data_IF_390123262555
#
_entry.id   IF_390123262555
#
_cell.length_a   1.000
_cell.length_b   1.000
_cell.length_c   1.000
_cell.angle_alpha   90.00
_cell.angle_beta   90.00
_cell.angle_gamma   90.00
#
_symmetry.space_group_name_H-M   'P 1'
#
loop_
_entity.id
_entity.type
_entity.pdbx_description
1 polymer ?
#
# COMPACT_ATOMS: atom_id res chain seq x y z
N UNK A 1 54.90 -12.66 -6.32
CA UNK A 1 54.35 -12.53 -5.72
C UNK A 1 52.89 -11.38 -5.66
N UNK A 2 51.62 -11.45 -6.18
CA UNK A 2 51.06 -10.34 -6.77
C UNK A 2 49.71 -10.56 -5.36
N UNK A 3 49.97 -10.39 -4.67
CA UNK A 3 48.64 -10.35 -3.39
C UNK A 3 47.57 -9.53 -4.47
N UNK A 4 46.35 -10.31 -4.73
CA UNK A 4 45.26 -9.62 -5.00
C UNK A 4 44.70 -8.91 -3.61
N UNK A 5 44.12 -7.64 -3.54
CA UNK A 5 43.48 -7.14 -2.30
C UNK A 5 42.25 -7.69 -3.06
N UNK A 6 41.57 -8.69 -2.44
CA UNK A 6 39.95 -8.43 -2.30
C UNK A 6 39.54 -7.54 -1.65
N UNK A 7 39.06 -6.30 -2.58
CA UNK A 7 38.08 -5.49 -1.95
C UNK A 7 37.13 -6.03 -1.29
N UNK A 8 36.70 -6.06 0.31
CA UNK A 8 35.61 -6.12 1.03
C UNK A 8 34.43 -5.53 0.56
N UNK A 9 33.67 -5.37 0.00
CA UNK A 9 32.11 -5.08 -0.79
C UNK A 9 31.87 -5.47 1.50
N UNK A 10 32.13 -4.01 2.09
CA UNK A 10 31.41 -4.23 3.30
C UNK A 10 30.02 -3.56 3.30
N UNK A 11 29.24 -4.72 3.21
CA UNK A 11 27.73 -4.57 3.58
C UNK A 11 27.56 -3.94 4.60
N UNK A 12 27.22 -2.45 3.83
CA UNK A 12 26.62 -1.45 5.27
C UNK A 12 25.25 -1.87 5.81
N UNK A 13 24.84 -3.14 5.08
CA UNK A 13 23.66 -3.76 6.23
C UNK A 13 24.35 -4.00 7.61
N UNK A 14 25.22 -4.21 7.99
CA UNK A 14 25.29 -4.91 9.44
C UNK A 14 26.27 -3.90 10.50
N UNK A 15 25.54 -2.47 10.12
CA UNK A 15 26.07 -1.52 10.92
C UNK A 15 25.00 -0.63 11.23
N UNK A 16 23.67 -1.07 10.67
CA UNK A 16 22.76 0.38 11.33
C UNK A 16 22.06 -1.06 13.01
N UNK A 17 22.62 -0.40 13.99
CA UNK A 17 22.29 -1.32 15.07
C UNK A 17 20.31 -0.36 15.60
N UNK A 18 19.94 -1.51 15.65
CA UNK A 18 18.71 -1.57 15.84
C UNK A 18 17.68 -0.58 15.19
N UNK A 19 16.51 -1.43 14.61
CA UNK A 19 15.49 -1.19 13.74
C UNK A 19 15.21 0.62 13.79
N UNK A 20 14.49 1.16 12.60
CA UNK A 20 14.85 2.67 12.32
C UNK A 20 12.82 2.68 13.06
N UNK A 21 12.34 1.26 13.64
CA UNK A 21 11.18 1.91 14.50
C UNK A 21 11.52 2.02 15.41
N UNK A 22 12.01 3.73 16.11
CA UNK A 22 11.82 3.92 17.69
C UNK A 22 10.31 4.13 17.71
N UNK A 23 9.05 4.02 17.12
CA UNK A 23 7.88 4.42 16.85
C UNK A 23 6.88 3.59 16.76
N UNK A 24 5.81 2.43 17.52
CA UNK A 24 4.98 1.79 17.24
C UNK A 24 4.26 2.44 15.81
N UNK A 25 4.13 1.56 14.69
CA UNK A 25 3.55 2.40 13.40
C UNK A 25 2.02 2.07 14.02
N UNK A 26 1.62 3.48 13.49
CA UNK A 26 0.17 3.86 13.48
C UNK A 26 -0.85 3.68 12.68
N UNK A 27 -2.25 3.15 13.05
CA UNK A 27 -3.16 2.97 11.93
C UNK A 27 -3.26 4.61 10.94
N UNK A 28 -3.23 4.05 9.49
CA UNK A 28 -2.98 4.74 8.51
C UNK A 28 -1.34 4.90 8.12
N UNK A 29 -0.48 4.49 8.98
CA UNK A 29 1.05 4.68 8.25
C UNK A 29 0.95 3.64 7.04
N UNK A 30 1.85 4.41 6.04
CA UNK A 30 2.84 3.74 5.36
C UNK A 30 4.01 2.89 5.75
N UNK A 31 3.47 1.26 5.79
CA UNK A 31 5.01 0.50 6.09
C UNK A 31 5.64 -0.27 5.00
N UNK A 32 7.03 -0.20 5.05
CA UNK A 32 7.86 -1.24 4.36
C UNK A 32 7.99 -2.07 5.15
N UNK A 33 7.59 -3.31 4.40
CA UNK A 33 7.95 -4.87 5.73
C UNK A 33 8.30 -6.46 5.09
N UNK A 34 9.56 -6.79 5.31
CA UNK A 34 9.63 -8.10 4.57
C UNK A 34 8.39 -9.07 4.36
N UNK A 35 8.14 -9.43 3.45
CA UNK A 35 7.15 -10.50 3.33
C UNK A 35 7.09 -11.79 4.10
N UNK A 36 6.30 -12.22 5.24
CA UNK A 36 6.39 -13.32 6.74
C UNK A 36 6.46 -14.87 5.89
N UNK A 37 6.09 -15.55 4.43
CA UNK A 37 6.34 -16.36 4.31
C UNK A 37 7.60 -16.19 3.32
N UNK A 38 8.71 -15.47 3.04
CA UNK A 38 9.73 -15.65 2.66
C UNK A 38 10.86 -14.94 3.06
N UNK A 39 10.92 -14.48 4.39
CA UNK A 39 11.25 -13.04 4.98
C UNK A 39 12.34 -11.91 3.92
N UNK A 40 12.52 -12.30 2.48
CA UNK A 40 13.40 -11.58 1.58
C UNK A 40 12.73 -10.47 0.85
N UNK A 41 11.59 -10.65 0.70
CA UNK A 41 10.93 -9.59 -0.63
C UNK A 41 9.97 -8.64 0.56
N UNK A 42 10.51 -7.31 0.01
CA UNK A 42 9.73 -6.12 0.70
C UNK A 42 8.59 -6.04 0.23
N UNK A 43 7.76 -5.72 0.57
CA UNK A 43 6.38 -4.74 0.62
C UNK A 43 6.17 -3.74 0.97
N UNK A 44 5.29 -2.98 0.57
CA UNK A 44 5.10 -1.91 0.89
C UNK A 44 3.08 -1.94 0.84
N UNK A 45 2.80 -1.33 2.40
CA UNK A 45 1.50 -1.61 2.05
C UNK A 45 0.77 -0.27 3.42
N UNK A 46 -0.01 -0.09 3.41
CA UNK A 46 -0.74 1.20 4.46
C UNK A 46 -1.82 -0.19 5.64
N UNK A 47 -1.03 0.34 6.80
CA UNK A 47 -1.44 -0.17 8.09
C UNK A 47 -3.34 -0.10 8.48
N UNK A 48 -4.01 -0.47 8.60
CA UNK A 48 -5.48 -0.64 8.64
C UNK A 48 -5.75 -0.80 9.89
N UNK A 49 -5.27 -2.38 10.53
CA UNK A 49 -5.96 -3.29 11.35
C UNK A 49 -4.47 -3.18 12.38
N UNK A 50 -4.93 -2.43 14.14
CA UNK A 50 -3.80 -2.80 14.39
C UNK A 50 -4.33 -4.21 15.60
N UNK A 51 -3.29 -4.50 16.38
CA UNK A 51 -3.33 -5.64 17.09
C UNK A 51 -4.49 -5.37 18.46
N UNK A 52 -5.16 -6.35 18.38
CA UNK A 52 -6.53 -6.60 18.70
C UNK A 52 -7.81 -6.03 18.10
N UNK A 53 -7.49 -5.33 16.77
CA UNK A 53 -8.66 -4.87 16.41
C UNK A 53 -9.32 -6.06 15.08
N UNK A 54 -10.41 -6.15 14.98
CA UNK A 54 -11.54 -6.41 14.06
C UNK A 54 -11.67 -6.25 12.86
N UNK A 55 -10.64 -6.73 11.02
CA UNK A 55 -10.75 -6.05 10.28
C UNK A 55 -11.62 -7.30 9.31
N UNK A 56 -12.93 -6.29 8.54
CA UNK A 56 -13.58 -6.97 7.79
C UNK A 56 -13.90 -6.04 6.41
N UNK A 57 -13.50 -6.79 5.45
CA UNK A 57 -14.12 -6.14 3.68
C UNK A 57 -15.84 -6.76 3.98
N UNK A 58 -16.36 -5.52 3.26
CA UNK A 58 -18.34 -5.88 3.24
C UNK A 58 -18.07 -4.86 1.86
N UNK A 59 -18.97 -5.87 1.08
CA UNK A 59 -19.41 -4.96 -0.21
C UNK A 59 -17.97 -3.85 -0.73
N UNK A 60 -16.75 -3.98 -0.55
CA UNK A 60 -15.10 -3.78 -1.14
C UNK A 60 -14.79 -2.46 0.08
N UNK A 61 -15.79 -2.15 1.30
CA UNK A 61 -15.57 -1.21 2.29
C UNK A 61 -14.83 -1.59 3.47
N UNK A 62 -14.03 -1.27 4.22
CA UNK A 62 -13.40 -1.30 5.29
C UNK A 62 -14.71 -1.69 6.39
N UNK A 63 -14.72 -2.68 7.39
CA UNK A 63 -15.23 -2.44 8.28
C UNK A 63 -14.31 -2.85 9.79
N UNK A 64 -13.87 -2.09 10.52
CA UNK A 64 -12.96 -1.92 11.61
C UNK A 64 -13.83 -1.76 13.03
N UNK A 65 -13.68 -2.78 13.33
CA UNK A 65 -14.21 -2.93 14.73
C UNK A 65 -15.48 -3.14 15.10
N UNK A 66 -16.37 -3.57 14.08
CA UNK A 66 -17.89 -3.55 13.63
C UNK A 66 -18.25 -2.26 12.72
N UNK A 67 -17.56 -1.31 12.75
CA UNK A 67 -18.10 -0.06 11.51
C UNK A 67 -17.21 0.02 10.58
N UNK A 68 -18.07 0.55 9.53
CA UNK A 68 -17.99 0.88 8.23
C UNK A 68 -16.82 1.79 7.98
N UNK A 69 -15.69 2.00 7.67
CA UNK A 69 -15.69 3.46 7.72
C UNK A 69 -16.33 4.39 6.63
N UNK A 70 -15.77 5.78 6.97
CA UNK A 70 -16.62 6.76 6.21
C UNK A 70 -15.72 6.63 4.65
N UNK A 71 -16.57 6.62 3.90
CA UNK A 71 -15.95 6.91 2.06
C UNK A 71 -16.76 8.68 1.66
N UNK A 72 -15.88 8.89 0.73
CA UNK A 72 -15.98 9.96 -0.43
C UNK A 72 -15.67 9.89 -1.64
N UNK A 73 -16.22 9.90 -2.57
CA UNK A 73 -16.11 9.57 -4.13
C UNK A 73 -15.73 11.25 -4.21
N UNK A 74 -14.23 11.04 -4.76
CA UNK A 74 -13.25 11.61 -5.15
C UNK A 74 -13.32 12.05 -6.56
N UNK A 75 -13.89 10.93 -7.64
CA UNK A 75 -13.72 11.09 -8.96
C UNK A 75 -13.47 9.78 -9.51
N UNK A 76 -14.06 9.85 -11.13
CA UNK A 76 -13.97 8.96 -11.63
C UNK A 76 -12.92 8.58 -13.00
N UNK A 77 -12.49 7.82 -13.09
CA UNK A 77 -11.99 7.43 -14.70
C UNK A 77 -13.16 7.14 -15.99
N UNK A 78 -13.38 7.84 -16.69
CA UNK A 78 -14.41 7.35 -17.45
C UNK A 78 -13.65 7.44 -19.00
N UNK A 79 -14.00 6.29 -19.71
CA UNK A 79 -13.10 6.43 -21.17
C UNK A 79 -11.87 7.10 -21.09
N UNK A 80 -10.94 5.90 -20.27
CA UNK A 80 -9.48 6.68 -20.25
C UNK A 80 -9.39 7.65 -19.38
N UNK A 81 -9.86 8.71 -19.25
CA UNK A 81 -9.96 9.89 -18.71
C UNK A 81 -10.34 10.08 -17.20
N UNK A 82 -9.45 10.40 -16.27
CA UNK A 82 -9.57 10.57 -14.89
C UNK A 82 -10.07 11.90 -14.81
N UNK A 83 -11.35 12.25 -14.41
CA UNK A 83 -12.52 13.36 -14.24
C UNK A 83 -12.64 13.31 -12.52
N UNK A 84 -12.25 14.33 -11.93
CA UNK A 84 -12.44 14.71 -10.75
C UNK A 84 -13.80 15.26 -10.17
N UNK A 85 -14.32 16.05 -9.17
CA UNK A 85 -15.19 15.87 -8.89
C UNK A 85 -15.27 17.45 -9.32
N UNK A 86 -14.55 18.03 -9.61
CA UNK A 86 -14.42 19.59 -10.47
C UNK A 86 -14.51 19.46 -12.08
N UNK A 87 -15.11 17.95 -12.50
CA UNK A 87 -14.42 18.02 -14.44
C UNK A 87 -13.57 18.10 -14.88
N UNK A 88 -12.64 18.06 -14.11
CA UNK A 88 -11.37 18.37 -14.71
C UNK A 88 -10.54 16.67 -14.99
N UNK A 89 -9.89 16.97 -16.48
CA UNK A 89 -9.53 15.58 -16.43
C UNK A 89 -7.66 15.46 -16.20
N UNK A 90 -7.19 14.74 -15.15
CA UNK A 90 -6.16 14.86 -14.31
C UNK A 90 -5.49 13.68 -15.18
N UNK A 91 -5.64 12.64 -15.62
CA UNK A 91 -4.68 11.54 -16.11
C UNK A 91 -5.72 10.22 -16.98
N UNK A 92 -5.01 9.57 -17.85
CA UNK A 92 -5.31 8.59 -18.13
C UNK A 92 -5.30 7.06 -17.77
N UNK A 93 -6.17 6.30 -17.77
CA UNK A 93 -6.45 4.83 -16.81
C UNK A 93 -7.04 3.75 -18.15
N UNK A 94 -6.63 2.61 -17.82
CA UNK A 94 -6.95 1.88 -19.32
C UNK A 94 -8.61 0.58 -18.93
N UNK A 95 -8.50 1.51 -17.43
CA UNK A 95 -9.69 1.10 -16.63
C UNK A 95 -10.66 1.93 -16.12
N UNK A 96 -12.25 1.49 -15.95
CA UNK A 96 -13.18 2.51 -15.17
C UNK A 96 -12.62 2.62 -13.73
N UNK A 97 -11.57 3.54 -13.24
CA UNK A 97 -11.82 3.18 -11.88
C UNK A 97 -12.35 4.44 -10.89
N UNK A 98 -12.75 3.92 -9.83
CA UNK A 98 -13.20 5.12 -8.40
C UNK A 98 -12.26 5.38 -7.54
N UNK A 99 -12.05 6.47 -7.65
CA UNK A 99 -10.95 7.11 -6.94
C UNK A 99 -11.91 7.36 -5.34
N UNK A 100 -11.60 6.61 -4.29
CA UNK A 100 -12.41 7.32 -3.06
C UNK A 100 -11.70 7.85 -2.12
N UNK A 101 -11.77 8.97 -1.27
CA UNK A 101 -11.13 9.00 -0.07
C UNK A 101 -11.67 8.33 1.13
N UNK A 102 -10.76 7.37 2.09
CA UNK A 102 -11.31 6.75 2.98
C UNK A 102 -10.98 7.22 4.24
N UNK A 103 -11.42 7.72 5.56
CA UNK A 103 -11.71 8.17 6.49
C UNK A 103 -11.35 7.15 7.74
N UNK A 104 -10.60 7.42 8.04
CA UNK A 104 -10.27 6.64 9.37
C UNK A 104 -10.49 7.13 10.35
N UNK A 105 -10.86 6.03 12.03
CA UNK A 105 -11.52 6.26 13.07
C UNK A 105 -10.04 7.22 13.93
N UNK A 106 -9.06 7.55 13.61
CA UNK A 106 -8.13 8.50 13.92
C UNK A 106 -8.00 10.14 13.54
N UNK A 107 -9.01 10.35 12.63
CA UNK A 107 -8.93 11.40 12.24
C UNK A 107 -8.00 11.29 10.56
N UNK A 108 -7.31 10.80 10.58
CA UNK A 108 -6.30 10.28 8.96
C UNK A 108 -7.95 9.62 7.83
N UNK A 109 -7.12 11.02 6.83
CA UNK A 109 -7.09 10.22 5.31
C UNK A 109 -7.14 10.03 4.33
N UNK A 110 -6.76 9.36 3.39
CA UNK A 110 -5.86 9.07 2.11
C UNK A 110 -7.26 8.31 0.97
N UNK A 111 -6.24 8.69 0.05
CA UNK A 111 -6.87 8.02 -1.45
C UNK A 111 -6.82 6.75 -1.46
N UNK A 112 -7.92 6.05 -2.43
CA UNK A 112 -8.16 4.60 -2.87
C UNK A 112 -8.41 4.45 -4.34
N UNK A 113 -7.98 2.94 -4.88
CA UNK A 113 -8.51 2.96 -6.27
C UNK A 113 -9.16 1.67 -6.23
N UNK A 114 -10.42 1.97 -6.56
CA UNK A 114 -11.28 0.77 -6.50
C UNK A 114 -11.67 0.78 -8.45
N UNK A 115 -11.76 -0.19 -8.67
CA UNK A 115 -11.73 -0.94 -10.09
C UNK A 115 -12.85 -1.47 -10.75
N UNK A 116 -12.70 -2.94 -9.34
CA UNK A 116 -14.00 -3.88 -10.18
C UNK A 116 -14.71 -4.01 -8.58
N UNK A 117 -15.94 -3.91 -9.06
CA UNK A 117 -16.58 -4.71 -7.92
C UNK A 117 -17.20 -6.43 -7.66
N UNK A 118 -17.46 -6.68 -6.81
CA UNK A 118 -17.94 -8.16 -6.63
C UNK A 118 -16.56 -9.34 -6.86
N UNK A 119 -15.51 -9.04 -6.65
CA UNK A 119 -14.25 -9.45 -6.26
C UNK A 119 -14.50 -10.65 -5.41
N UNK A 120 -13.95 -11.37 -4.73
CA UNK A 120 -13.40 -12.40 -3.63
C UNK A 120 -13.02 -11.59 -2.75
N UNK A 121 -12.26 -10.83 -2.69
CA UNK A 121 -11.52 -9.81 -1.37
C UNK A 121 -12.29 -8.89 -1.28
N UNK A 122 -13.80 -8.32 -1.74
CA UNK A 122 -14.85 -7.38 -1.83
C UNK A 122 -15.53 -8.05 -0.19
N UNK A 123 -15.61 -9.09 -0.13
CA UNK A 123 -16.53 -9.53 0.95
C UNK A 123 -16.12 -10.67 2.12
N UNK A 124 -15.38 -10.50 3.02
CA UNK A 124 -13.90 -11.53 3.78
C UNK A 124 -14.89 -11.96 5.28
N UNK A 125 -14.03 -13.06 5.80
CA UNK A 125 -14.66 -13.23 7.08
C UNK A 125 -14.02 -11.78 7.89
N UNK A 126 -14.37 -12.30 9.11
CA UNK A 126 -13.88 -11.20 9.72
C UNK A 126 -12.60 -11.48 10.24
N UNK A 127 -11.35 -10.93 10.17
CA UNK A 127 -9.71 -10.95 10.69
C UNK A 127 -9.66 -10.85 11.71
N UNK A 128 -9.42 -11.35 13.02
CA UNK A 128 -8.90 -10.76 14.52
C UNK A 128 -7.41 -10.59 13.77
N UNK A 129 -7.00 -9.05 14.32
CA UNK A 129 -5.25 -8.95 14.57
C UNK A 129 -4.95 -9.70 15.74
N UNK A 130 -3.81 -10.76 15.46
CA UNK A 130 -3.18 -11.26 16.69
C UNK A 130 -2.13 -9.92 17.68
N UNK A 131 -2.34 -9.93 18.56
CA UNK A 131 -0.94 -9.37 19.34
C UNK A 131 0.50 -9.40 18.69
N UNK A 132 1.23 -8.09 18.88
CA UNK A 132 2.00 -8.10 17.94
C UNK A 132 2.36 -8.04 16.74
N UNK A 133 0.85 -8.57 15.98
CA UNK A 133 0.41 -8.21 14.06
C UNK A 133 -0.63 -6.85 13.81
N UNK A 134 -0.09 -6.53 12.66
CA UNK A 134 -0.45 -5.81 11.70
C UNK A 134 -1.25 -6.42 10.41
N UNK A 135 -2.48 -5.81 10.39
CA UNK A 135 -3.31 -5.94 9.55
C UNK A 135 -3.26 -5.31 8.10
N UNK A 136 -2.87 -4.68 6.84
CA UNK A 136 -2.21 -4.13 5.75
C UNK A 136 -3.05 -4.09 5.06
N UNK A 137 -3.08 -3.24 4.16
CA UNK A 137 -3.90 -3.07 2.28
C UNK A 137 -3.46 -2.04 1.55
N UNK A 138 -2.94 -2.59 0.29
CA UNK A 138 -2.60 -1.77 -0.84
C UNK A 138 -3.48 -0.32 -0.93
N UNK A 139 -3.46 0.65 -1.16
CA UNK A 139 -3.84 2.17 -1.83
C UNK A 139 -4.80 1.72 -3.14
N UNK A 140 -4.40 0.46 -3.96
CA UNK A 140 -5.04 0.08 -4.75
C UNK A 140 -5.72 -0.96 -4.78
N UNK A 141 -7.07 -1.34 -4.39
CA UNK A 141 -7.07 -2.08 -3.76
C UNK A 141 -7.81 -3.38 -4.76
N UNK A 142 -8.20 -3.42 -5.55
CA UNK A 142 -8.46 -4.56 -6.24
C UNK A 142 -6.87 -5.38 -6.73
N UNK A 143 -6.15 -4.62 -6.93
CA UNK A 143 -4.65 -4.73 -7.52
C UNK A 143 -3.84 -4.91 -6.84
N UNK A 144 -4.00 -5.52 -5.42
CA UNK A 144 -2.79 -5.52 -4.09
C UNK A 144 -3.30 -6.82 -3.63
N UNK A 145 -1.89 -7.34 -3.60
CA UNK A 145 -1.54 -8.62 -2.68
C UNK A 145 -1.30 -8.21 -1.01
N UNK A 146 -1.91 -8.06 -0.28
CA UNK A 146 -1.98 -7.53 1.40
C UNK A 146 -2.94 -8.83 1.93
N UNK A 147 -2.87 -8.25 2.95
CA UNK A 147 -3.30 -9.36 4.44
C UNK A 147 -4.96 -9.38 4.34
N UNK A 148 -5.56 -8.98 3.11
CA UNK A 148 -6.78 -9.96 2.19
C UNK A 148 -6.56 -11.33 2.06
N UNK A 149 -5.12 -11.50 1.76
CA UNK A 149 -4.90 -13.20 1.38
C UNK A 149 -4.17 -13.72 2.53
N UNK A 150 -4.80 -14.23 3.60
CA UNK A 150 -4.14 -14.83 4.58
C UNK A 150 -2.65 -15.85 4.14
N UNK A 151 -3.00 -16.81 3.16
CA UNK A 151 -2.21 -17.93 3.06
C UNK A 151 -0.19 -17.20 1.83
N UNK A 152 -0.67 -15.90 1.74
CA UNK A 152 -0.01 -15.34 1.11
C UNK A 152 0.45 -13.90 1.89
N UNK A 153 0.22 -13.29 2.14
CA UNK A 153 0.47 -11.93 3.07
C UNK A 153 -0.07 -12.57 4.62
N UNK A 154 -0.86 -12.45 4.64
CA UNK A 154 -1.60 -12.53 6.35
C UNK A 154 -1.48 -11.41 6.83
N UNK A 155 -1.24 -11.80 8.14
CA UNK A 155 -0.69 -10.44 9.06
C UNK A 155 0.50 -10.41 9.20
N UNK A 156 1.31 -9.19 9.31
CA UNK A 156 2.48 -9.17 9.32
C UNK A 156 2.90 -8.66 10.59
N UNK A 157 4.05 -9.55 11.34
CA UNK A 157 4.51 -9.14 12.53
C UNK A 157 5.11 -8.41 13.07
N UNK A 158 5.19 -7.75 13.98
CA UNK A 158 5.81 -6.75 14.31
C UNK A 158 7.29 -6.65 13.67
N UNK A 159 8.32 -7.86 14.39
CA UNK A 159 9.35 -7.92 13.93
C UNK A 159 9.75 -8.19 12.12
N UNK A 160 9.09 -7.90 11.34
CA UNK A 160 9.05 -8.40 9.91
C UNK A 160 9.02 -6.57 9.34
N UNK A 161 8.46 -5.98 10.33
CA UNK A 161 8.37 -4.79 9.60
C UNK A 161 9.86 -3.77 9.98
N UNK A 162 10.06 -2.96 8.61
CA UNK A 162 11.57 -2.74 8.18
C UNK A 162 11.75 -1.17 8.38
N UNK A 163 10.82 -0.33 8.01
CA UNK A 163 10.44 0.90 8.11
C UNK A 163 9.20 1.48 8.08
N UNK A 164 8.72 2.58 8.42
CA UNK A 164 7.65 3.55 7.50
C UNK A 164 8.14 4.74 6.57
N UNK A 165 7.46 4.57 5.55
CA UNK A 165 7.53 5.69 4.82
C UNK A 165 7.27 6.90 4.86
N UNK A 166 8.13 7.69 4.85
CA UNK A 166 7.46 9.38 5.50
C UNK A 166 7.91 9.98 4.07
N UNK A 167 8.34 9.67 3.39
CA UNK A 167 8.77 10.74 2.48
C UNK A 167 8.28 10.04 1.44
N UNK A 168 7.91 10.43 -0.19
CA UNK A 168 7.95 9.79 -1.55
C UNK A 168 9.20 10.98 -2.01
N UNK A 169 10.18 10.00 -1.95
CA UNK A 169 11.79 10.73 -2.63
C UNK A 169 11.48 11.51 -3.87
N UNK A 170 10.87 10.64 -4.95
CA UNK A 170 10.64 10.66 -6.19
C UNK A 170 9.72 10.18 -6.65
N UNK A 171 9.10 10.66 -7.57
CA UNK A 171 7.80 10.31 -8.58
C UNK A 171 8.06 10.78 -10.14
N UNK A 172 8.47 10.37 -10.81
CA UNK A 172 9.29 10.94 -12.52
C UNK A 172 8.21 10.56 -13.41
N UNK A 173 7.49 11.81 -13.64
CA UNK A 173 6.07 11.22 -14.71
C UNK A 173 7.06 11.85 -16.14
N UNK A 174 7.08 10.66 -16.63
CA UNK A 174 7.69 10.53 -18.38
C UNK A 174 6.92 10.78 -19.43
N UNK A 175 6.00 11.21 -18.81
CA UNK A 175 4.46 11.24 -19.82
C UNK A 175 4.13 12.76 -19.89
N UNK A 176 5.14 14.12 -19.51
CA UNK A 176 4.63 15.08 -19.48
C UNK A 176 5.80 15.87 -20.91
N UNK A 177 6.36 14.59 -21.55
CA UNK A 177 6.96 15.34 -22.45
C UNK A 177 6.36 14.52 -24.23
N UNK A 178 5.27 14.83 -24.38
CA UNK A 178 4.89 14.97 -26.08
C UNK A 178 4.09 13.38 -26.27
N UNK A 179 3.18 13.59 -25.83
CA UNK A 179 2.25 12.78 -26.61
C UNK A 179 0.70 12.88 -26.08
N UNK A 180 -0.48 13.15 -26.78
CA UNK A 180 -1.81 13.32 -26.66
C UNK A 180 -2.28 12.41 -27.04
N UNK A 181 -1.99 11.37 -26.94
CA UNK A 181 -2.56 9.79 -26.70
C UNK A 181 -2.78 9.15 -25.60
N UNK A 182 -3.43 8.47 -25.15
CA UNK A 182 -3.95 7.91 -23.84
C UNK A 182 -3.33 6.58 -24.39
N UNK A 183 -2.40 6.16 -24.69
CA UNK A 183 -1.92 4.93 -25.21
C UNK A 183 -1.31 3.68 -23.55
N UNK A 184 -1.89 2.92 -24.29
CA UNK A 184 -1.55 1.91 -23.27
C UNK A 184 -0.14 1.94 -22.45
N UNK A 185 -0.23 1.70 -21.37
CA UNK A 185 0.51 0.87 -19.78
C UNK A 185 1.00 2.23 -19.12
N UNK A 186 0.46 2.17 -17.97
CA UNK A 186 0.78 2.63 -16.66
C UNK A 186 0.85 2.05 -15.77
N UNK A 187 1.72 1.18 -15.44
CA UNK A 187 2.19 0.57 -14.07
C UNK A 187 2.72 1.73 -13.07
N UNK A 188 1.56 1.20 -12.35
CA UNK A 188 1.62 2.34 -11.16
C UNK A 188 2.52 1.25 -10.12
N UNK A 189 3.78 1.02 -10.52
CA UNK A 189 4.72 1.04 -9.95
C UNK A 189 5.02 2.26 -8.39
N UNK A 190 4.64 2.43 -7.63
CA UNK A 190 5.26 2.59 -6.14
C UNK A 190 6.32 2.87 -6.43
N UNK A 191 7.47 3.39 -6.83
CA UNK A 191 9.23 3.12 -6.51
C UNK A 191 9.22 3.89 -5.54
N UNK A 192 9.02 3.31 -4.33
CA UNK A 192 9.48 3.58 -2.88
C UNK A 192 10.83 2.90 -2.76
N UNK A 193 11.89 4.38 -2.75
CA UNK A 193 13.19 3.92 -2.57
C UNK A 193 13.33 3.73 -1.15
N UNK A 194 14.24 3.17 -0.97
CA UNK A 194 14.72 2.72 0.35
C UNK A 194 15.49 3.78 0.72
N UNK A 195 15.42 3.84 2.38
CA UNK A 195 15.85 4.86 3.09
C UNK A 195 16.54 3.33 3.89
#
# INVERSE_FOLDING_TARGET
>A
HLRTRRQRQMCIRDRIPSRIFSKIPQRGDVVIFKLPTDNSTDYVKRVIGLPGDSVQIIDGRVSLNGKILKYEEIGKNINNKFINSKNRSIGCYNQDTTILREFLPNGRSYEILDTYNNLPQDNTQIYRVPLNHYFVMGDNRDNSQDSRFIKKVGFIPHDNLVGKAQIKFFSWNWRKIGKKNCDSSVNWELSLIHI
#
